data_IF_436594885252
#
_entry.id   IF_436594885252
#
_cell.length_a   1.000
_cell.length_b   1.000
_cell.length_c   1.000
_cell.angle_alpha   90.00
_cell.angle_beta   90.00
_cell.angle_gamma   90.00
#
_symmetry.space_group_name_H-M   'P 1'
#
loop_
_entity.id
_entity.type
_entity.pdbx_description
1 polymer ?
#
# COMPACT_ATOMS: atom_id res chain seq x y z
N UNK A 1 28.58 36.87 18.66
CA UNK A 1 29.56 36.81 17.41
C UNK A 1 30.28 35.91 17.52
N UNK A 2 30.96 35.34 18.42
CA UNK A 2 32.43 34.38 18.37
C UNK A 2 31.92 33.26 17.16
N UNK A 3 30.60 32.45 17.37
CA UNK A 3 30.42 31.26 16.76
C UNK A 3 30.70 31.31 15.36
N UNK A 4 30.32 33.09 14.53
CA UNK A 4 30.42 32.73 13.23
C UNK A 4 31.49 33.18 12.59
N UNK A 5 32.25 34.30 13.64
CA UNK A 5 33.94 34.30 13.16
C UNK A 5 34.44 32.81 13.27
N UNK A 6 34.04 31.60 13.91
CA UNK A 6 34.90 30.74 13.92
C UNK A 6 34.36 29.54 13.00
N UNK A 7 32.95 29.73 12.25
CA UNK A 7 32.57 29.28 11.31
C UNK A 7 33.61 29.77 10.03
N UNK A 8 33.85 31.28 9.95
CA UNK A 8 34.62 31.99 8.67
C UNK A 8 36.07 31.42 8.60
N UNK A 9 36.43 31.32 9.62
CA UNK A 9 37.78 31.26 10.36
C UNK A 9 38.07 29.98 9.64
N UNK A 10 37.00 28.83 10.26
CA UNK A 10 37.55 27.32 9.82
C UNK A 10 36.92 27.03 8.34
N UNK A 11 35.79 27.66 7.72
CA UNK A 11 35.53 27.47 6.21
C UNK A 11 36.74 28.04 5.69
N UNK A 12 37.53 29.44 5.58
CA UNK A 12 38.28 30.05 5.12
C UNK A 12 40.01 29.10 5.02
N UNK A 13 40.28 28.55 6.24
CA UNK A 13 41.29 27.62 6.58
C UNK A 13 41.24 26.10 6.02
N UNK A 14 39.94 25.94 5.62
CA UNK A 14 39.28 24.32 5.23
C UNK A 14 39.50 24.78 3.60
N UNK A 15 38.65 25.22 2.97
CA UNK A 15 38.44 25.71 2.00
C UNK A 15 39.00 26.63 0.65
N UNK A 16 39.67 27.58 1.59
CA UNK A 16 40.06 28.84 1.14
C UNK A 16 41.62 28.22 0.73
N UNK A 17 41.81 27.47 -0.10
CA UNK A 17 42.99 26.74 -0.88
C UNK A 17 43.63 28.44 -1.33
N UNK A 18 44.92 28.10 -1.58
CA UNK A 18 46.26 29.04 -1.51
C UNK A 18 46.17 29.57 -3.52
N UNK A 19 45.57 28.09 -3.80
CA UNK A 19 45.81 28.37 -5.59
C UNK A 19 44.34 27.54 -6.27
N UNK A 20 43.89 29.36 -5.88
CA UNK A 20 42.58 29.42 -7.02
C UNK A 20 42.31 28.38 -8.10
N UNK A 21 41.59 27.67 -7.97
CA UNK A 21 41.69 26.86 -9.50
C UNK A 21 40.63 27.18 -10.00
N UNK A 22 40.96 27.04 -11.46
CA UNK A 22 40.55 28.06 -12.66
C UNK A 22 38.90 27.82 -12.83
N UNK A 23 38.43 26.37 -12.02
CA UNK A 23 37.10 25.96 -11.79
C UNK A 23 36.30 26.54 -10.74
N UNK A 24 36.64 26.70 -9.79
CA UNK A 24 36.85 27.28 -8.22
C UNK A 24 36.56 28.85 -8.77
N UNK A 25 34.44 28.80 -8.41
CA UNK A 25 34.09 30.21 -8.82
C UNK A 25 33.52 31.56 -7.84
N UNK A 26 34.30 30.35 -6.65
CA UNK A 26 34.40 31.47 -5.29
C UNK A 26 35.37 32.33 -5.32
N UNK A 27 35.04 33.28 -5.61
CA UNK A 27 36.41 34.59 -5.08
C UNK A 27 36.62 34.78 -3.50
N UNK A 28 37.72 34.66 -2.79
CA UNK A 28 37.81 35.00 -1.66
C UNK A 28 37.32 36.36 -1.09
N UNK A 29 37.32 37.45 -2.46
CA UNK A 29 37.12 39.11 -1.90
C UNK A 29 34.81 38.73 -1.99
N UNK A 30 34.18 37.60 -2.44
CA UNK A 30 33.46 37.60 -2.71
C UNK A 30 32.69 37.00 -1.42
N UNK A 31 33.41 36.15 -1.07
CA UNK A 31 32.95 35.18 0.11
C UNK A 31 33.24 36.36 1.56
N UNK A 32 33.81 37.33 1.20
CA UNK A 32 34.27 38.67 2.34
C UNK A 32 33.24 39.50 1.86
N UNK A 33 32.48 39.58 1.40
CA UNK A 33 31.34 40.54 0.41
C UNK A 33 29.86 39.63 1.48
N UNK A 34 30.02 38.72 1.39
CA UNK A 34 28.39 37.86 1.70
C UNK A 34 28.48 38.05 3.40
N UNK A 35 29.94 37.67 3.29
CA UNK A 35 30.05 37.46 5.09
C UNK A 35 29.93 38.68 5.85
N UNK A 36 30.22 39.90 5.41
CA UNK A 36 30.33 41.25 5.72
C UNK A 36 29.10 41.92 5.98
N UNK A 37 28.02 41.14 4.61
CA UNK A 37 26.32 41.34 4.48
C UNK A 37 25.77 40.54 5.64
N UNK A 38 25.94 39.65 5.94
CA UNK A 38 25.20 38.89 7.03
C UNK A 38 25.88 39.60 8.76
N UNK A 39 26.91 39.37 8.61
CA UNK A 39 27.42 40.63 9.97
C UNK A 39 26.25 42.14 9.90
N UNK A 40 26.45 42.68 8.88
CA UNK A 40 26.00 43.69 9.11
C UNK A 40 24.53 43.41 9.25
N UNK A 41 23.72 42.41 8.48
CA UNK A 41 22.55 42.22 9.04
C UNK A 41 22.29 42.02 10.37
N UNK A 42 23.03 41.12 10.76
CA UNK A 42 22.35 40.63 11.91
C UNK A 42 23.41 41.84 12.92
N UNK A 43 23.81 42.90 12.64
CA UNK A 43 23.98 44.30 13.85
C UNK A 43 23.04 44.95 13.55
N UNK A 44 22.17 45.21 12.56
CA UNK A 44 20.92 45.98 12.39
C UNK A 44 19.82 45.17 12.59
N UNK A 45 19.49 44.26 12.73
CA UNK A 45 18.41 42.91 13.25
C UNK A 45 18.39 43.50 15.09
N UNK A 46 16.86 44.24 14.75
CA UNK A 46 16.40 44.05 16.42
C UNK A 46 16.29 42.98 17.46
N UNK A 47 17.01 43.47 18.33
CA UNK A 47 17.54 42.29 19.61
C UNK A 47 15.78 42.43 20.10
N UNK A 48 15.16 41.29 20.11
CA UNK A 48 14.25 41.33 20.95
C UNK A 48 14.49 40.19 22.06
N UNK A 49 14.15 40.87 23.49
CA UNK A 49 14.19 39.94 24.43
C UNK A 49 13.10 38.75 24.21
N UNK A 50 13.75 37.65 24.10
CA UNK A 50 11.90 36.95 23.94
C UNK A 50 12.17 35.94 25.58
N UNK A 51 11.38 35.89 26.44
CA UNK A 51 11.35 35.44 28.13
C UNK A 51 11.65 33.72 28.25
N UNK A 52 11.05 33.37 26.84
CA UNK A 52 10.96 31.87 26.71
C UNK A 52 11.38 31.52 25.48
N UNK A 53 12.73 31.05 24.72
CA UNK A 53 12.67 30.99 23.34
C UNK A 53 12.44 30.35 22.89
N UNK A 54 12.28 29.15 23.12
CA UNK A 54 11.42 27.53 22.80
C UNK A 54 10.19 27.59 22.35
N UNK A 55 8.96 28.20 23.54
CA UNK A 55 7.74 28.82 23.67
C UNK A 55 7.70 29.62 21.85
N UNK A 56 8.51 30.37 22.41
CA UNK A 56 8.54 31.91 21.52
C UNK A 56 8.38 31.38 19.94
N UNK A 57 9.93 30.50 19.68
CA UNK A 57 10.11 30.01 17.95
C UNK A 57 8.65 28.68 18.15
N UNK A 58 8.35 27.72 18.92
CA UNK A 58 7.13 27.25 18.31
C UNK A 58 6.25 27.69 18.22
N UNK A 59 5.38 28.96 18.83
CA UNK A 59 4.75 29.66 18.04
C UNK A 59 4.49 30.58 16.86
N UNK A 60 5.70 30.77 16.93
CA UNK A 60 6.13 31.68 15.37
C UNK A 60 5.97 30.45 14.14
N UNK A 61 6.53 29.22 14.57
CA UNK A 61 6.30 28.45 13.84
C UNK A 61 5.07 28.01 13.70
N UNK A 62 3.78 28.21 14.56
CA UNK A 62 2.22 27.25 14.39
C UNK A 62 1.73 28.73 13.63
N UNK A 63 2.29 30.20 13.67
CA UNK A 63 1.59 31.02 12.93
C UNK A 63 1.95 31.56 11.78
N UNK A 64 3.58 30.78 11.32
CA UNK A 64 3.91 30.64 10.01
C UNK A 64 3.42 29.66 9.47
N UNK A 65 3.15 28.36 9.84
CA UNK A 65 2.36 27.13 9.17
C UNK A 65 0.97 27.68 8.97
N UNK A 66 0.59 28.31 9.98
CA UNK A 66 -1.28 28.41 10.00
C UNK A 66 -1.47 29.67 8.88
N UNK A 67 -0.85 30.77 8.47
CA UNK A 67 -0.65 31.36 7.62
C UNK A 67 -0.13 31.25 6.05
N UNK A 68 0.43 30.04 6.19
CA UNK A 68 0.98 29.31 5.29
C UNK A 68 0.00 28.44 4.69
N UNK A 69 -0.82 27.99 5.86
CA UNK A 69 -1.92 27.37 5.06
C UNK A 69 -3.41 27.84 4.76
N UNK A 70 -3.52 29.25 5.57
CA UNK A 70 -4.66 30.02 4.97
C UNK A 70 -4.29 30.86 3.08
N UNK A 71 -2.67 30.59 3.54
CA UNK A 71 -2.28 31.19 1.75
C UNK A 71 -2.38 30.24 1.07
N UNK A 72 -2.38 29.27 1.05
CA UNK A 72 -2.21 28.16 0.29
C UNK A 72 -3.88 27.65 -0.24
N UNK A 73 -4.79 28.01 1.07
CA UNK A 73 -6.05 27.97 0.55
C UNK A 73 -6.86 29.23 -0.11
N UNK A 74 -6.01 30.34 -0.22
CA UNK A 74 -7.02 31.45 -0.97
C UNK A 74 -6.06 31.24 -2.12
N UNK A 75 -4.68 30.90 -2.77
CA UNK A 75 -4.05 30.37 -4.06
C UNK A 75 -4.82 29.30 -4.01
N UNK A 76 -5.17 28.47 -3.93
CA UNK A 76 -5.95 27.60 -4.17
C UNK A 76 -7.89 28.09 -5.09
N UNK A 77 -8.15 28.92 -4.38
CA UNK A 77 -9.61 29.64 -4.78
C UNK A 77 -9.34 31.32 -5.46
N UNK A 78 -8.01 31.46 -5.71
CA UNK A 78 -7.81 32.31 -6.55
C UNK A 78 -7.53 32.10 -8.04
N UNK A 79 -8.53 32.70 -8.88
CA UNK A 79 -8.29 32.43 -10.47
C UNK A 79 -7.19 32.36 -11.02
N UNK A 80 -6.31 33.12 -10.61
CA UNK A 80 -4.83 32.92 -11.36
C UNK A 80 -4.02 31.81 -11.49
N UNK A 81 -4.17 30.61 -10.47
CA UNK A 81 -3.41 29.50 -9.68
C UNK A 81 -4.66 28.33 -10.38
N UNK A 82 -5.31 28.65 -10.60
CA UNK A 82 -6.40 27.46 -11.27
C UNK A 82 -7.24 26.37 -10.62
N UNK A 83 -7.33 25.97 -9.47
CA UNK A 83 -7.16 24.28 -9.11
C UNK A 83 -8.63 24.43 -8.48
N UNK A 84 -8.96 25.61 -8.14
CA UNK A 84 -10.36 25.06 -7.63
C UNK A 84 -12.01 26.43 -7.88
N UNK A 85 -11.54 26.62 -9.32
CA UNK A 85 -12.53 27.28 -10.10
C UNK A 85 -13.45 26.00 -10.04
N UNK A 86 -12.50 25.27 -10.73
CA UNK A 86 -12.50 23.34 -11.73
C UNK A 86 -13.44 22.69 -10.26
N UNK A 87 -13.33 23.24 -9.43
CA UNK A 87 -13.44 22.60 -8.29
C UNK A 87 -15.50 22.43 -7.42
N UNK A 88 -15.41 24.16 -7.85
CA UNK A 88 -17.16 24.49 -7.64
C UNK A 88 -18.27 24.03 -8.75
N UNK A 89 -17.36 23.86 -9.99
CA UNK A 89 -18.04 23.03 -11.20
C UNK A 89 -18.01 21.26 -11.13
N UNK A 90 -17.18 21.11 -10.16
CA UNK A 90 -17.34 19.08 -10.01
C UNK A 90 -18.38 18.67 -10.14
N UNK A 91 -18.73 18.12 -10.81
CA UNK A 91 -19.90 17.45 -10.93
C UNK A 91 -19.88 16.02 -10.17
N UNK A 92 -20.50 15.63 -9.51
CA UNK A 92 -20.68 14.30 -8.33
C UNK A 92 -21.89 13.49 -8.96
N UNK A 93 -20.79 12.59 -9.04
CA UNK A 93 -21.59 11.28 -9.17
C UNK A 93 -22.31 10.13 -7.92
N UNK A 94 -23.19 10.39 -8.07
CA UNK A 94 -24.04 9.31 -6.77
C UNK A 94 -24.72 8.00 -6.89
N UNK A 95 -23.97 7.23 -6.64
CA UNK A 95 -25.31 5.85 -6.78
C UNK A 95 -26.44 5.95 -5.54
N UNK A 96 -27.12 5.57 -5.95
CA UNK A 96 -28.58 5.19 -5.08
C UNK A 96 -28.31 3.70 -3.81
N UNK A 97 -27.37 2.78 -4.33
CA UNK A 97 -26.71 1.96 -3.26
C UNK A 97 -25.24 1.67 -4.02
N UNK A 98 -24.36 2.59 -2.94
CA UNK A 98 -23.00 2.58 -2.90
C UNK A 98 -22.39 0.88 -2.77
N UNK A 99 -22.88 0.20 -2.06
CA UNK A 99 -22.85 -1.28 -1.65
C UNK A 99 -22.40 -2.00 -2.80
N UNK A 100 -23.62 -1.80 -3.64
CA UNK A 100 -23.86 -2.89 -5.10
C UNK A 100 -22.67 -1.86 -5.97
N UNK A 101 -22.87 -0.32 -6.48
CA UNK A 101 -21.99 -0.29 -7.69
C UNK A 101 -21.89 1.50 -7.00
N UNK A 102 -20.16 1.39 -7.28
CA UNK A 102 -19.27 2.26 -7.05
C UNK A 102 -19.74 3.33 -8.19
N UNK A 103 -19.85 4.87 -8.09
CA UNK A 103 -19.35 5.46 -9.24
C UNK A 103 -18.63 6.55 -8.94
N UNK A 104 -18.16 7.33 -9.68
CA UNK A 104 -17.25 8.54 -9.97
C UNK A 104 -17.16 9.47 -11.27
N UNK A 105 -17.16 10.30 -11.16
CA UNK A 105 -17.17 11.40 -11.91
C UNK A 105 -15.53 11.65 -13.01
N UNK A 106 -15.57 10.92 -14.39
CA UNK A 106 -14.06 11.25 -14.56
C UNK A 106 -14.43 12.17 -15.00
N UNK A 107 -13.76 13.91 -14.95
CA UNK A 107 -14.10 15.04 -16.53
C UNK A 107 -13.62 15.89 -15.66
N UNK A 108 -13.30 17.40 -16.72
CA UNK A 108 -12.91 18.34 -16.33
C UNK A 108 -13.84 19.44 -15.63
N UNK A 109 -15.47 18.76 -15.68
CA UNK A 109 -16.32 19.80 -15.37
C UNK A 109 -16.72 20.92 -16.30
N UNK A 110 -16.11 21.16 -17.44
CA UNK A 110 -15.58 21.81 -18.57
C UNK A 110 -17.75 22.02 -19.51
N UNK A 111 -17.69 20.95 -19.64
CA UNK A 111 -18.94 20.48 -20.71
C UNK A 111 -20.02 20.30 -19.84
N UNK A 112 -20.89 21.69 -19.83
CA UNK A 112 -22.03 22.44 -19.65
C UNK A 112 -23.31 21.48 -19.69
N UNK A 113 -24.05 21.19 -18.36
CA UNK A 113 -24.99 21.19 -18.45
C UNK A 113 -26.36 20.02 -18.79
N UNK A 114 -25.95 18.66 -18.34
CA UNK A 114 -26.97 17.76 -18.41
C UNK A 114 -26.45 16.59 -17.90
N UNK A 115 -27.23 16.96 -16.06
CA UNK A 115 -27.40 15.43 -15.66
C UNK A 115 -27.36 14.47 -15.98
N UNK A 116 -26.98 13.61 -16.65
CA UNK A 116 -27.60 12.22 -17.43
C UNK A 116 -27.79 11.32 -16.05
N UNK A 117 -28.74 11.02 -16.53
CA UNK A 117 -29.20 9.95 -15.02
C UNK A 117 -29.27 8.27 -15.74
N UNK A 118 -28.31 7.31 -15.58
CA UNK A 118 -28.64 6.20 -16.01
C UNK A 118 -28.89 4.99 -14.94
N UNK A 119 -29.81 3.83 -15.72
CA UNK A 119 -30.16 2.82 -14.53
C UNK A 119 -29.00 2.11 -14.93
N UNK A 120 -28.48 1.09 -13.46
CA UNK A 120 -27.67 -0.12 -14.37
C UNK A 120 -28.23 -1.29 -13.28
N UNK A 121 -28.76 -2.12 -13.94
CA UNK A 121 -29.62 -3.32 -13.43
C UNK A 121 -28.12 -4.53 -13.10
N UNK A 122 -27.80 -5.42 -11.84
CA UNK A 122 -27.00 -6.06 -11.54
C UNK A 122 -27.69 -7.28 -11.04
N UNK A 123 -26.94 -7.93 -12.24
CA UNK A 123 -27.80 -9.47 -12.16
C UNK A 123 -26.93 -10.18 -11.59
N UNK A 124 -25.57 -10.49 -11.36
CA UNK A 124 -24.52 -11.03 -10.73
C UNK A 124 -23.31 -10.29 -10.28
N UNK A 125 -22.61 -9.72 -8.69
CA UNK A 125 -21.65 -9.26 -8.43
C UNK A 125 -20.51 -10.63 -8.61
N UNK A 126 -19.13 -10.08 -9.00
CA UNK A 126 -18.23 -10.73 -8.95
C UNK A 126 -18.12 -11.68 -8.07
N UNK A 127 -17.38 -13.10 -8.13
CA UNK A 127 -16.95 -13.77 -6.74
C UNK A 127 -15.67 -13.62 -6.58
N UNK A 128 -15.09 -14.54 -5.32
CA UNK A 128 -13.89 -14.99 -5.31
C UNK A 128 -13.30 -16.63 -5.72
N UNK A 129 -12.77 -17.24 -6.29
CA UNK A 129 -11.94 -17.86 -6.04
C UNK A 129 -12.30 -19.22 -5.27
N UNK A 130 -12.63 -20.31 -4.37
CA UNK A 130 -12.08 -20.59 -3.21
C UNK A 130 -11.41 -22.39 -3.73
N UNK A 131 -10.90 -23.03 -2.62
CA UNK A 131 -10.52 -24.18 -2.87
C UNK A 131 -10.78 -24.64 -1.55
N UNK A 132 -11.52 -25.54 -0.99
CA UNK A 132 -11.94 -26.10 0.06
C UNK A 132 -11.44 -27.16 0.19
N UNK A 133 -10.32 -27.78 1.02
CA UNK A 133 -10.05 -28.77 1.11
C UNK A 133 -10.80 -30.02 1.65
N UNK A 134 -10.30 -30.99 2.05
CA UNK A 134 -10.99 -32.05 2.76
C UNK A 134 -11.36 -31.99 4.31
N UNK A 135 -13.00 -32.04 4.65
CA UNK A 135 -12.86 -32.02 6.15
C UNK A 135 -12.04 -33.40 6.84
N UNK A 136 -10.72 -33.07 7.59
CA UNK A 136 -9.94 -33.84 8.15
C UNK A 136 -10.96 -33.96 9.68
N UNK A 137 -10.39 -35.51 10.71
CA UNK A 137 -10.91 -35.10 11.73
C UNK A 137 -9.20 -34.33 12.61
N UNK A 138 -10.05 -33.61 13.42
CA UNK A 138 -9.53 -32.22 13.92
C UNK A 138 -8.21 -33.42 14.75
N UNK A 139 -8.21 -33.92 16.06
CA UNK A 139 -7.20 -34.72 16.20
C UNK A 139 -6.49 -36.08 15.63
N UNK A 140 -7.04 -36.08 14.38
CA UNK A 140 -6.24 -37.35 13.79
C UNK A 140 -5.46 -36.94 13.07
N UNK A 141 -4.18 -38.16 12.61
CA UNK A 141 -3.15 -38.20 12.01
C UNK A 141 -2.85 -38.82 10.87
N UNK A 142 -3.50 -38.03 9.67
CA UNK A 142 -3.71 -38.41 8.43
C UNK A 142 -2.95 -38.03 7.91
N UNK A 143 -1.55 -37.29 7.95
CA UNK A 143 -0.67 -37.00 7.24
C UNK A 143 0.55 -37.78 8.02
N UNK A 144 1.91 -38.74 6.87
CA UNK A 144 2.98 -38.95 8.03
C UNK A 144 3.70 -38.19 8.33
N UNK A 145 4.66 -38.36 9.31
CA UNK A 145 6.11 -37.26 9.04
C UNK A 145 7.02 -37.53 8.41
N UNK A 146 7.23 -35.79 7.60
CA UNK A 146 8.09 -35.66 6.64
C UNK A 146 7.61 -34.59 6.32
N UNK A 147 8.92 -34.31 5.25
CA UNK A 147 8.66 -33.02 4.30
C UNK A 147 8.20 -32.77 3.36
N UNK A 148 7.34 -32.05 2.53
CA UNK A 148 5.62 -31.77 1.34
C UNK A 148 6.26 -30.60 1.40
N UNK A 149 5.47 -30.55 0.34
CA UNK A 149 6.00 -29.17 -1.20
C UNK A 149 5.15 -29.32 -1.81
N UNK A 150 4.68 -28.25 -1.69
CA UNK A 150 3.09 -27.82 -2.96
C UNK A 150 3.91 -26.64 -3.77
N UNK A 151 3.14 -26.42 -5.25
CA UNK A 151 3.22 -25.54 -6.01
C UNK A 151 2.01 -24.69 -5.81
N UNK A 152 2.11 -23.01 -5.41
CA UNK A 152 0.75 -22.40 -5.37
C UNK A 152 0.79 -21.47 -7.01
N UNK A 153 0.52 -21.25 -7.84
CA UNK A 153 0.36 -21.06 -9.58
C UNK A 153 -0.18 -20.06 -9.38
N UNK A 154 -0.04 -18.38 -9.32
CA UNK A 154 -1.17 -17.36 -9.50
C UNK A 154 -0.32 -16.81 -11.26
N UNK A 155 -1.84 -16.24 -11.77
CA UNK A 155 -1.37 -15.45 -13.23
C UNK A 155 -0.05 -15.04 -13.34
N UNK A 156 0.33 -14.49 -12.48
CA UNK A 156 1.84 -13.45 -12.42
C UNK A 156 3.29 -13.85 -11.58
N UNK A 157 3.11 -15.36 -11.42
CA UNK A 157 4.15 -15.89 -10.60
C UNK A 157 3.68 -17.40 -10.05
N UNK A 158 5.03 -18.24 -9.74
CA UNK A 158 4.68 -19.34 -9.40
C UNK A 158 5.35 -19.48 -7.76
N UNK A 159 4.78 -19.92 -6.79
CA UNK A 159 5.44 -19.93 -5.72
C UNK A 159 5.95 -20.98 -4.90
N UNK A 160 6.41 -22.33 -4.57
CA UNK A 160 7.14 -23.41 -4.36
C UNK A 160 6.53 -23.17 -2.40
N UNK A 161 6.11 -24.20 -1.63
CA UNK A 161 5.94 -23.98 -0.17
C UNK A 161 6.00 -25.30 0.32
N UNK A 162 6.90 -25.18 1.07
CA UNK A 162 7.59 -26.09 2.11
C UNK A 162 7.25 -26.51 3.43
N UNK A 163 6.50 -27.42 3.47
CA UNK A 163 6.09 -27.78 4.98
C UNK A 163 6.63 -28.93 5.80
N UNK A 164 6.95 -29.22 7.08
CA UNK A 164 7.21 -30.54 7.55
C UNK A 164 6.10 -30.94 9.04
N UNK A 165 5.70 -32.68 8.61
CA UNK A 165 4.24 -32.81 9.71
C UNK A 165 5.49 -33.64 10.34
N UNK A 166 5.14 -33.01 11.86
CA UNK A 166 6.25 -34.25 12.97
C UNK A 166 4.94 -35.47 13.32
N UNK A 167 5.36 -36.49 14.24
CA UNK A 167 4.37 -37.61 14.42
C UNK A 167 3.32 -37.17 15.76
N UNK A 168 3.52 -35.90 16.38
CA UNK A 168 2.55 -35.57 17.32
C UNK A 168 1.62 -34.74 16.59
N UNK A 169 1.76 -33.72 15.40
CA UNK A 169 0.92 -33.03 14.81
C UNK A 169 -0.44 -33.95 14.60
N UNK A 170 -1.80 -32.90 14.61
CA UNK A 170 -3.03 -33.42 14.79
C UNK A 170 -3.06 -32.82 13.03
N UNK A 171 -4.25 -33.11 12.34
CA UNK A 171 -5.05 -32.88 11.22
C UNK A 171 -5.34 -31.05 11.30
N UNK A 172 -5.76 -30.90 12.34
CA UNK A 172 -6.11 -29.45 12.52
C UNK A 172 -4.45 -28.50 12.84
N UNK A 173 -3.44 -28.94 13.30
CA UNK A 173 -2.51 -28.49 13.83
C UNK A 173 -1.56 -28.35 12.95
N UNK A 174 -1.58 -29.21 11.23
CA UNK A 174 -1.34 -29.22 9.96
C UNK A 174 -1.79 -27.62 9.12
N UNK A 175 -3.21 -28.10 9.39
CA UNK A 175 -4.20 -27.08 8.65
C UNK A 175 -3.54 -25.78 9.08
N UNK A 176 -3.88 -25.67 10.26
CA UNK A 176 -3.15 -23.34 11.08
C UNK A 176 -1.77 -23.68 10.03
N UNK A 177 -0.95 -24.52 10.25
CA UNK A 177 0.49 -23.99 9.88
C UNK A 177 0.12 -23.64 8.46
N UNK A 178 -0.12 -24.66 7.63
CA UNK A 178 -0.71 -24.24 6.21
C UNK A 178 -1.61 -22.63 5.93
N UNK A 179 -2.26 -22.58 7.02
CA UNK A 179 -3.23 -21.12 6.82
C UNK A 179 -2.11 -20.36 7.13
N UNK A 180 -1.52 -20.22 8.34
CA UNK A 180 -0.53 -19.64 8.32
C UNK A 180 0.85 -19.00 7.39
N UNK A 181 0.92 -20.42 7.21
CA UNK A 181 1.58 -20.30 5.70
C UNK A 181 1.28 -19.48 4.19
N UNK A 182 0.38 -20.11 4.08
CA UNK A 182 -0.73 -19.09 2.75
C UNK A 182 -0.66 -17.63 3.12
N UNK A 183 -0.85 -17.15 4.73
CA UNK A 183 -1.89 -15.99 4.99
C UNK A 183 -0.16 -14.41 4.91
N UNK A 184 0.92 -15.73 5.22
CA UNK A 184 1.93 -14.58 5.39
C UNK A 184 2.56 -14.34 4.32
N UNK A 185 2.46 -15.43 3.28
CA UNK A 185 3.20 -14.79 1.87
C UNK A 185 2.58 -14.06 0.55
N UNK A 186 1.34 -12.94 1.52
CA UNK A 186 0.98 -12.36 1.03
C UNK A 186 0.50 -12.04 -0.62
N UNK A 187 0.18 -13.40 -0.90
CA UNK A 187 -0.09 -13.88 -2.86
C UNK A 187 -1.11 -13.36 -3.07
N UNK A 188 -2.04 -12.55 -2.64
CA UNK A 188 -3.52 -12.20 -2.35
C UNK A 188 -4.22 -13.59 -2.55
N UNK A 189 -4.21 -14.71 -1.52
CA UNK A 189 -4.79 -15.84 -1.43
C UNK A 189 -5.31 -15.66 0.34
N UNK A 190 -6.56 -15.64 0.80
CA UNK A 190 -6.77 -15.56 2.40
C UNK A 190 -6.75 -17.23 2.40
N UNK A 191 -6.25 -17.42 3.52
CA UNK A 191 -6.83 -18.83 4.00
C UNK A 191 -6.98 -19.61 5.75
N UNK A 192 -8.29 -20.13 5.40
CA UNK A 192 -8.96 -19.87 6.72
C UNK A 192 -9.31 -21.63 7.32
N UNK A 193 -9.72 -21.56 8.16
CA UNK A 193 -10.27 -23.18 9.06
C UNK A 193 -11.46 -23.25 8.71
N UNK A 194 -12.32 -24.10 8.38
CA UNK A 194 -13.68 -24.19 8.11
C UNK A 194 -13.82 -25.13 8.75
N UNK A 195 -15.11 -25.27 10.26
CA UNK A 195 -15.12 -26.50 10.86
C UNK A 195 -16.73 -27.03 10.11
N UNK A 196 -16.82 -28.63 10.49
CA UNK A 196 -17.88 -29.12 10.12
C UNK A 196 -19.04 -29.06 11.39
N UNK A 197 -18.49 -28.42 12.26
CA UNK A 197 -19.59 -28.30 13.70
C UNK A 197 -19.00 -30.18 14.55
N UNK A 198 -18.27 -30.77 13.86
CA UNK A 198 -18.34 -32.52 14.42
C UNK A 198 -17.48 -32.83 14.43
N UNK A 199 -16.10 -31.99 15.23
CA UNK A 199 -14.62 -32.53 15.38
C UNK A 199 -13.92 -32.52 14.16
N UNK A 200 -14.24 -32.36 13.09
CA UNK A 200 -13.37 -31.98 11.61
C UNK A 200 -13.29 -30.41 11.37
N UNK A 201 -12.84 -30.12 10.50
CA UNK A 201 -12.05 -29.07 9.93
C UNK A 201 -11.16 -29.39 8.57
N UNK A 202 -11.46 -28.30 7.89
CA UNK A 202 -10.75 -28.34 6.34
C UNK A 202 -10.16 -26.91 5.82
N UNK A 203 -8.98 -27.00 5.54
CA UNK A 203 -8.24 -26.08 4.98
C UNK A 203 -9.09 -25.14 3.93
N UNK A 204 -9.74 -23.99 3.33
CA UNK A 204 -10.63 -23.88 2.66
C UNK A 204 -9.09 -21.99 2.51
N UNK A 205 -8.93 -22.13 0.91
CA UNK A 205 -8.34 -21.40 0.38
C UNK A 205 -8.92 -20.22 -0.55
N UNK A 206 -8.95 -18.81 -0.42
CA UNK A 206 -9.90 -18.32 -0.85
C UNK A 206 -8.93 -16.87 -1.64
N UNK A 207 -9.29 -16.85 -2.89
CA UNK A 207 -8.58 -15.32 -3.47
C UNK A 207 -9.26 -13.96 -3.15
N UNK A 208 -8.55 -13.05 -2.88
CA UNK A 208 -8.73 -11.37 -2.95
C UNK A 208 -9.30 -11.04 -3.61
N UNK A 209 -9.08 -11.06 -4.99
CA UNK A 209 -9.43 -10.83 -6.19
C UNK A 209 -10.90 -11.64 -6.42
N UNK A 210 -11.52 -10.77 -7.07
CA UNK A 210 -12.81 -11.53 -7.96
C UNK A 210 -12.84 -11.72 -9.40
N UNK A 211 -13.77 -12.45 -9.85
CA UNK A 211 -13.71 -12.20 -11.40
C UNK A 211 -12.37 -12.79 -11.79
N UNK A 212 -12.53 -13.09 -13.54
CA UNK A 212 -11.65 -13.86 -14.20
C UNK A 212 -11.30 -12.99 -15.54
N UNK A 213 -9.88 -12.53 -15.71
CA UNK A 213 -9.60 -11.79 -16.96
C UNK A 213 -10.01 -12.81 -17.99
N UNK A 214 -10.39 -12.45 -19.64
CA UNK A 214 -11.06 -13.25 -20.65
C UNK A 214 -10.15 -14.55 -20.90
N UNK A 215 -8.98 -14.69 -20.66
CA UNK A 215 -7.91 -15.91 -21.03
C UNK A 215 -7.52 -16.21 -19.50
N UNK A 216 -7.98 -16.22 -18.47
CA UNK A 216 -7.82 -17.11 -17.59
C UNK A 216 -9.18 -18.07 -17.25
N UNK A 217 -8.39 -19.13 -16.69
CA UNK A 217 -9.64 -20.54 -16.32
C UNK A 217 -9.51 -20.21 -14.79
N UNK A 218 -8.51 -19.82 -13.89
CA UNK A 218 -8.17 -19.69 -12.54
C UNK A 218 -7.71 -18.47 -11.38
N UNK A 219 -7.68 -18.25 -10.76
CA UNK A 219 -7.01 -17.12 -10.41
C UNK A 219 -5.51 -17.60 -9.73
N UNK A 220 -5.88 -18.83 -9.25
CA UNK A 220 -4.92 -19.25 -8.26
C UNK A 220 -4.82 -20.87 -8.88
N UNK A 221 -3.92 -21.72 -9.28
CA UNK A 221 -3.81 -23.42 -9.05
C UNK A 221 -2.71 -23.60 -7.74
N UNK A 222 -3.32 -25.02 -7.68
CA UNK A 222 -2.14 -25.66 -6.58
C UNK A 222 -1.83 -26.98 -7.30
N UNK A 223 -0.71 -27.35 -7.18
CA UNK A 223 -0.22 -28.64 -7.73
C UNK A 223 0.96 -29.09 -6.66
N UNK A 224 0.67 -30.81 -6.30
CA UNK A 224 1.79 -31.37 -5.22
C UNK A 224 3.14 -31.38 -6.01
N UNK A 225 4.49 -31.05 -5.39
CA UNK A 225 5.44 -31.53 -5.83
C UNK A 225 5.71 -33.29 -6.08
N UNK A 226 6.41 -33.20 -7.17
CA UNK A 226 6.85 -34.59 -7.85
C UNK A 226 7.35 -35.94 -7.47
N UNK A 227 7.14 -35.82 -5.78
CA UNK A 227 7.48 -36.50 -4.72
C UNK A 227 6.12 -36.84 -4.75
N UNK A 228 6.41 -38.44 -4.50
CA UNK A 228 5.33 -39.26 -4.04
C UNK A 228 4.57 -38.82 -2.51
N UNK A 229 5.25 -38.37 -1.84
CA UNK A 229 4.77 -37.88 -0.37
C UNK A 229 3.80 -36.48 -0.90
N UNK A 230 4.36 -35.68 -1.29
CA UNK A 230 3.64 -34.25 -1.62
C UNK A 230 2.53 -34.67 -2.39
N UNK A 231 2.54 -35.40 -3.38
CA UNK A 231 1.40 -36.37 -3.86
C UNK A 231 0.05 -36.46 -3.09
N UNK A 232 0.98 -37.56 -2.12
CA UNK A 232 0.04 -38.30 -1.16
C UNK A 232 -0.75 -37.32 0.03
N UNK A 233 -0.15 -36.33 0.10
CA UNK A 233 -0.79 -35.52 1.17
C UNK A 233 -1.43 -34.42 0.18
N UNK A 234 -1.54 -33.84 -0.74
CA UNK A 234 -2.24 -33.03 -1.68
C UNK A 234 -3.77 -34.05 -1.70
N UNK A 235 -3.75 -35.29 -1.66
CA UNK A 235 -5.10 -35.63 -2.11
C UNK A 235 -5.53 -36.03 -0.48
N UNK A 236 -4.88 -35.93 0.49
CA UNK A 236 -5.73 -35.46 1.78
C UNK A 236 -6.06 -34.64 2.06
N UNK A 237 -5.52 -33.49 2.36
CA UNK A 237 -6.26 -32.33 1.97
C UNK A 237 -6.74 -32.19 1.37
N UNK A 238 -6.73 -31.99 0.09
CA UNK A 238 -7.70 -31.53 -0.99
C UNK A 238 -7.85 -30.41 -1.53
N UNK A 239 -7.04 -29.59 -0.98
CA UNK A 239 -6.36 -28.51 -1.56
C UNK A 239 -6.54 -27.95 -2.61
N UNK A 240 -6.52 -28.52 -3.75
CA UNK A 240 -5.81 -28.63 -4.96
C UNK A 240 -6.92 -28.44 -5.75
N UNK A 241 -8.16 -28.43 -5.37
CA UNK A 241 -9.60 -28.63 -6.03
C UNK A 241 -10.26 -27.28 -6.18
N UNK A 242 -10.85 -26.56 -7.20
CA UNK A 242 -11.66 -25.38 -7.19
C UNK A 242 -13.04 -25.93 -6.54
N UNK A 243 -13.51 -25.38 -5.39
CA UNK A 243 -14.82 -25.99 -5.11
C UNK A 243 -15.57 -24.48 -5.47
N UNK A 244 -15.34 -23.44 -5.31
CA UNK A 244 -16.47 -22.21 -6.16
C UNK A 244 -15.24 -21.54 -7.29
N UNK A 245 -15.81 -21.56 -8.26
CA UNK A 245 -14.71 -21.14 -9.41
C UNK A 245 -15.30 -19.29 -9.38
N UNK A 246 -14.04 -18.94 -9.30
CA UNK A 246 -14.28 -16.94 -9.67
C UNK A 246 -15.38 -17.04 -10.67
N UNK A 247 -16.03 -15.95 -10.66
CA UNK A 247 -17.14 -15.50 -11.54
C UNK A 247 -16.87 -14.20 -11.78
N UNK A 248 -17.03 -13.65 -12.65
CA UNK A 248 -17.20 -11.97 -13.28
C UNK A 248 -18.50 -11.15 -12.80
N UNK A 249 -18.44 -9.97 -12.45
CA UNK A 249 -19.79 -9.30 -12.41
C UNK A 249 -20.43 -9.35 -13.72
N UNK A 250 -22.15 -9.55 -13.76
CA UNK A 250 -23.22 -9.05 -14.99
C UNK A 250 -23.90 -7.96 -14.49
N UNK A 251 -23.91 -6.93 -15.45
CA UNK A 251 -25.01 -5.79 -15.30
C UNK A 251 -25.22 -5.33 -16.67
N UNK A 252 -26.47 -5.04 -16.59
CA UNK A 252 -27.46 -4.22 -17.73
C UNK A 252 -27.21 -2.74 -17.64
N UNK A 253 -26.42 -1.91 -18.67
CA UNK A 253 -26.68 -0.46 -18.49
C UNK A 253 -28.14 0.20 -19.05
N UNK A 254 -29.31 1.03 -18.52
CA UNK A 254 -30.30 1.27 -19.40
C UNK A 254 -30.31 2.80 -19.01
#
# INVERSE_FOLDING_TARGET
MARIDNAYNYYMSTYANKEVSRYDSHKKSDLRKVYNQIVKKNKESPLYKISNPEEAKRYAIDIKESAKSIQNVVASLSDRYGSFNDSFQKKVAVSSDEDTVGVSYIGDGSEANQAESFSISVEQLATPQVNEGNYLKDNGHSLRPGSYSFDLTTPGAAYEFQYNVSSEETNLDIEQKLARLVNSSNLGITAEIRSDGKESSALALTSTQTGLSENENALFTISPDASPGSMESMKILGIDQITEKAHNSSFTLN
#
